data_IF_949405604808
#
_entry.id   IF_949405604808
#
_cell.length_a   1.000
_cell.length_b   1.000
_cell.length_c   1.000
_cell.angle_alpha   90.00
_cell.angle_beta   90.00
_cell.angle_gamma   90.00
#
_symmetry.space_group_name_H-M   'P 1'
#
loop_
_entity.id
_entity.type
_entity.pdbx_description
1 polymer ?
#
# COMPACT_ATOMS: atom_id res chain seq x y z
N UNK A 1 -22.64 2.10 -19.49
CA UNK A 1 -22.01 2.61 -18.69
C UNK A 1 -20.58 3.05 -18.55
N UNK A 2 -20.21 4.28 -18.60
CA UNK A 2 -18.68 5.31 -18.45
C UNK A 2 -17.99 5.12 -17.51
N UNK A 3 -16.74 4.51 -17.86
CA UNK A 3 -16.12 3.73 -16.79
C UNK A 3 -15.61 5.44 -16.25
N UNK A 4 -15.59 5.76 -15.34
CA UNK A 4 -14.93 6.96 -14.97
C UNK A 4 -13.19 6.48 -14.67
N UNK A 5 -12.80 6.83 -15.27
CA UNK A 5 -11.04 7.31 -15.11
C UNK A 5 -10.50 8.04 -14.45
N UNK A 6 -10.25 7.45 -13.40
CA UNK A 6 -9.75 9.05 -11.88
C UNK A 6 -8.61 8.62 -12.58
N UNK A 7 -7.95 9.94 -12.94
CA UNK A 7 -5.89 10.44 -12.87
C UNK A 7 -6.11 11.26 -12.18
N UNK A 8 -5.71 10.87 -10.65
CA UNK A 8 -5.17 12.00 -9.84
C UNK A 8 -3.70 12.28 -9.88
N UNK A 9 -2.87 13.58 -10.73
CA UNK A 9 -1.74 13.51 -10.71
C UNK A 9 -1.02 14.76 -10.17
N UNK A 10 -0.12 14.95 -9.59
CA UNK A 10 0.41 16.06 -8.54
C UNK A 10 -0.41 16.16 -7.36
N UNK A 11 -0.52 15.32 -6.24
CA UNK A 11 -1.35 15.29 -4.61
C UNK A 11 -0.31 15.72 -4.06
N UNK A 12 -0.44 16.61 -3.08
CA UNK A 12 0.08 17.21 -2.64
C UNK A 12 -0.95 17.20 -0.92
N UNK A 13 -0.22 16.12 0.09
CA UNK A 13 -0.76 16.16 0.89
C UNK A 13 -0.07 16.59 2.19
N UNK A 14 -0.53 16.97 3.30
CA UNK A 14 0.01 17.57 4.38
C UNK A 14 -0.49 17.13 5.77
N UNK A 15 0.47 17.12 6.46
CA UNK A 15 -0.52 16.97 7.97
C UNK A 15 -1.21 15.23 7.92
N UNK A 16 -0.62 14.69 7.51
CA UNK A 16 -0.71 13.51 8.10
C UNK A 16 -2.38 12.64 7.60
N UNK A 17 -2.33 13.40 6.81
CA UNK A 17 -3.86 12.52 6.14
C UNK A 17 -3.56 11.44 5.42
N UNK A 18 -4.49 10.49 5.19
CA UNK A 18 -3.95 8.88 4.40
C UNK A 18 -5.04 9.94 3.30
N UNK A 19 -4.47 9.12 1.93
CA UNK A 19 -5.10 8.83 0.81
C UNK A 19 -5.89 7.71 0.43
N UNK A 20 -7.17 7.44 0.79
CA UNK A 20 -7.55 6.59 0.80
C UNK A 20 -8.22 6.54 -0.47
N UNK A 21 -8.27 5.66 -1.53
CA UNK A 21 -9.15 5.22 -2.66
C UNK A 21 -10.04 4.13 -2.17
N UNK A 22 -10.18 3.75 -1.17
CA UNK A 22 -11.81 2.70 -1.20
C UNK A 22 -13.08 3.60 -0.22
N UNK A 23 -12.41 4.99 -0.07
CA UNK A 23 -13.45 5.81 0.03
C UNK A 23 -13.86 6.35 -0.53
N UNK A 24 -13.35 6.38 -1.62
CA UNK A 24 -13.77 7.33 -2.80
C UNK A 24 -14.69 6.77 -4.09
N UNK A 25 -14.85 5.24 -3.53
CA UNK A 25 -15.62 4.59 -4.64
C UNK A 25 -14.88 4.30 -5.93
N UNK A 26 -13.10 3.50 -5.23
CA UNK A 26 -12.40 2.91 -6.64
C UNK A 26 -13.21 2.75 -7.89
N UNK A 27 -12.54 3.87 -8.47
CA UNK A 27 -12.80 3.79 -9.98
C UNK A 27 -12.17 2.57 -10.39
N UNK A 28 -12.51 1.79 -11.05
CA UNK A 28 -11.66 0.92 -12.07
C UNK A 28 -10.85 1.31 -13.05
N UNK A 29 -9.53 0.95 -12.94
CA UNK A 29 -8.64 1.56 -13.69
C UNK A 29 -7.79 2.95 -13.24
N UNK A 30 -8.11 3.10 -12.00
CA UNK A 30 -7.17 4.46 -12.01
C UNK A 30 -6.06 4.27 -12.04
N UNK A 31 -5.27 5.93 -12.50
CA UNK A 31 -3.77 6.11 -12.38
C UNK A 31 -3.78 7.14 -11.22
N UNK A 32 -3.16 6.87 -10.36
CA UNK A 32 -2.50 7.68 -9.10
C UNK A 32 -0.73 7.99 -9.35
N UNK A 33 -0.59 9.07 -9.42
CA UNK A 33 0.82 9.46 -9.92
C UNK A 33 1.62 10.39 -8.91
N UNK A 34 2.59 11.01 -8.75
CA UNK A 34 3.61 11.74 -8.18
C UNK A 34 2.45 12.57 -7.08
N UNK A 35 2.44 11.71 -6.35
CA UNK A 35 1.63 12.07 -4.77
C UNK A 35 3.21 12.52 -4.15
N UNK A 36 3.34 13.64 -3.09
CA UNK A 36 3.97 13.81 -2.10
C UNK A 36 3.42 13.81 -0.80
N UNK A 37 3.58 13.35 0.05
CA UNK A 37 3.67 12.89 1.49
C UNK A 37 4.22 12.84 2.61
N UNK A 38 4.68 14.35 3.18
CA UNK A 38 5.40 14.51 4.10
C UNK A 38 5.00 14.53 5.52
N UNK A 39 5.14 13.14 6.23
CA UNK A 39 4.72 13.39 7.38
C UNK A 39 5.98 12.52 8.10
N UNK A 40 6.29 13.50 9.64
CA UNK A 40 7.03 12.70 10.77
C UNK A 40 7.14 11.04 10.91
N UNK A 41 8.39 10.88 11.00
CA UNK A 41 8.64 9.66 11.34
C UNK A 41 7.03 9.10 12.32
N UNK A 42 7.30 9.99 13.48
CA UNK A 42 6.95 9.45 15.06
C UNK A 42 5.30 9.49 14.42
N UNK A 43 4.33 10.34 13.55
CA UNK A 43 3.50 9.91 13.18
C UNK A 43 2.40 8.80 12.78
N UNK A 44 1.58 8.76 14.24
CA UNK A 44 0.76 7.29 14.36
C UNK A 44 -0.32 7.48 13.36
N UNK A 45 -0.63 6.29 12.50
CA UNK A 45 -1.43 5.60 11.32
C UNK A 45 -1.55 6.67 10.38
N UNK A 46 0.15 7.22 9.97
CA UNK A 46 -0.43 8.07 8.78
C UNK A 46 -0.13 7.77 7.38
N UNK A 47 -0.76 6.81 6.75
CA UNK A 47 -0.46 5.89 5.91
C UNK A 47 -0.31 6.36 4.84
N UNK A 48 0.47 6.78 3.68
CA UNK A 48 1.04 7.13 2.26
C UNK A 48 -0.56 7.41 1.39
N UNK A 49 -0.39 6.30 1.44
CA UNK A 49 -1.88 5.73 0.23
C UNK A 49 -2.62 4.40 0.53
N UNK A 50 -3.59 4.61 1.19
CA UNK A 50 -4.59 3.05 1.54
C UNK A 50 -5.21 2.95 0.21
N UNK A 51 -5.20 1.66 -0.35
CA UNK A 51 -5.71 1.15 -0.87
C UNK A 51 -7.07 0.22 -0.57
N UNK A 52 -8.28 -0.23 -0.60
CA UNK A 52 -9.06 -1.05 -0.21
C UNK A 52 -10.22 -1.42 -1.71
N UNK A 53 -10.43 -2.62 -1.39
CA UNK A 53 -11.60 -3.16 -2.62
C UNK A 53 -12.15 -2.44 -3.97
N UNK A 54 -10.51 -2.36 -4.38
CA UNK A 54 -10.34 -1.40 -5.35
C UNK A 54 -9.93 -2.38 -6.60
N UNK A 55 -10.11 -2.05 -8.12
CA UNK A 55 -8.96 -2.95 -9.29
C UNK A 55 -8.58 -2.02 -9.87
N UNK A 56 -7.19 -2.71 -10.78
CA UNK A 56 -6.80 -2.24 -11.71
C UNK A 56 -6.32 -0.82 -11.50
N UNK A 57 -5.83 -0.51 -10.26
CA UNK A 57 -5.49 0.53 -9.25
C UNK A 57 -3.83 0.89 -10.11
N UNK A 58 -2.72 2.12 -10.56
CA UNK A 58 -1.34 2.31 -10.21
C UNK A 58 -1.17 3.02 -9.62
N UNK A 59 -0.30 2.97 -8.67
CA UNK A 59 0.61 3.95 -8.13
C UNK A 59 2.00 4.19 -8.44
N UNK A 60 2.39 5.07 -9.20
CA UNK A 60 3.14 5.42 -10.30
C UNK A 60 4.14 6.82 -9.35
N UNK A 61 5.03 6.98 -9.33
CA UNK A 61 6.01 7.92 -9.46
C UNK A 61 6.00 8.96 -8.67
N UNK A 62 5.82 7.97 -7.31
CA UNK A 62 5.71 8.91 -6.09
C UNK A 62 6.49 8.92 -4.82
N UNK A 63 6.28 10.14 -4.07
CA UNK A 63 7.63 9.76 -2.89
C UNK A 63 6.88 10.29 -1.92
N UNK A 64 6.88 9.61 -0.81
CA UNK A 64 6.19 8.86 0.14
C UNK A 64 6.96 8.87 1.61
N UNK A 65 6.95 10.27 2.46
CA UNK A 65 7.01 10.09 3.44
C UNK A 65 6.47 10.20 5.12
N UNK A 66 6.10 8.83 5.80
CA UNK A 66 5.27 8.37 6.54
C UNK A 66 5.59 8.09 7.52
N UNK A 67 4.68 8.21 8.92
CA UNK A 67 5.48 7.03 10.15
C UNK A 67 4.67 6.05 9.92
N UNK A 68 3.86 5.85 9.09
CA UNK A 68 3.17 4.48 9.00
C UNK A 68 3.33 3.68 7.62
N UNK A 69 2.40 3.02 7.02
CA UNK A 69 2.60 2.05 5.41
C UNK A 69 2.55 3.52 4.75
N UNK A 70 3.84 3.67 3.61
CA UNK A 70 3.70 3.94 2.49
C UNK A 70 2.92 3.93 1.52
N UNK A 71 2.32 2.50 1.33
CA UNK A 71 1.65 2.31 0.72
C UNK A 71 1.06 1.02 1.30
N UNK A 72 0.07 1.19 1.69
CA UNK A 72 -0.84 -0.25 2.35
C UNK A 72 -2.46 -0.80 1.42
N UNK A 73 -2.02 -2.12 1.45
CA UNK A 73 -3.63 -2.64 0.75
C UNK A 73 -4.35 -3.37 1.67
N UNK A 74 -6.10 -2.94 1.95
CA UNK A 74 -6.94 -3.72 2.28
C UNK A 74 -7.54 -5.03 1.49
N UNK A 75 -8.40 -5.55 2.50
CA UNK A 75 -9.45 -6.97 1.41
C UNK A 75 -9.68 -6.10 0.21
N UNK A 76 -10.43 -7.28 -0.49
CA UNK A 76 -10.62 -7.29 -2.14
C UNK A 76 -9.77 -6.35 -2.87
N UNK A 77 -8.39 -5.79 -2.72
CA UNK A 77 -7.84 -5.33 -4.02
C UNK A 77 -7.59 -6.14 -4.93
N UNK A 78 -7.46 -5.99 -6.29
CA UNK A 78 -7.13 -6.94 -7.51
C UNK A 78 -6.48 -5.89 -8.77
N UNK A 79 -5.15 -6.91 -8.89
CA UNK A 79 -4.68 -6.00 -10.52
C UNK A 79 -3.98 -4.97 -9.70
N UNK A 80 -3.09 -4.38 -9.46
CA UNK A 80 -2.44 -3.57 -8.12
C UNK A 80 -1.28 -3.61 -8.63
N UNK A 81 -0.54 -2.00 -9.17
CA UNK A 81 0.79 -2.02 -9.91
C UNK A 81 0.78 -0.37 -9.24
N UNK A 82 2.49 -0.99 -7.94
CA UNK A 82 3.19 -0.07 -7.29
C UNK A 82 4.00 0.29 -8.18
N UNK A 83 4.69 1.05 -9.17
CA UNK A 83 5.67 1.71 -9.54
C UNK A 83 6.73 2.61 -9.50
N UNK A 84 7.65 2.50 -9.83
CA UNK A 84 8.60 3.82 -9.17
C UNK A 84 8.63 5.01 -7.98
N UNK A 85 8.04 4.31 -7.17
CA UNK A 85 7.88 4.85 -5.70
C UNK A 85 8.87 4.53 -4.84
N UNK A 86 9.37 5.46 -4.26
CA UNK A 86 10.32 5.81 -3.45
C UNK A 86 9.38 6.20 -1.78
N UNK A 87 9.89 5.11 -0.87
CA UNK A 87 9.19 5.11 0.36
C UNK A 87 10.61 5.44 1.54
N UNK A 88 10.31 6.85 2.40
CA UNK A 88 11.16 6.88 3.48
C UNK A 88 10.47 7.39 4.69
N UNK A 89 10.96 7.52 5.82
CA UNK A 89 10.55 6.46 6.61
C UNK A 89 9.48 5.72 7.09
N UNK A 90 8.67 5.06 7.77
CA UNK A 90 7.60 4.88 8.22
C UNK A 90 7.66 2.84 7.39
N UNK A 91 6.55 2.30 7.43
CA UNK A 91 6.55 0.94 7.38
C UNK A 91 6.64 0.26 6.28
N UNK A 92 7.09 0.74 5.27
CA UNK A 92 7.13 0.27 3.89
C UNK A 92 6.16 0.12 2.90
N UNK A 93 5.83 -1.06 2.32
CA UNK A 93 4.70 -1.46 1.61
C UNK A 93 3.94 -2.67 1.73
N UNK A 94 2.83 -2.07 2.51
CA UNK A 94 2.35 -3.40 3.40
C UNK A 94 1.02 -3.83 2.48
N UNK A 95 0.54 -5.31 2.14
CA UNK A 95 -0.45 -6.44 2.30
C UNK A 95 -1.08 -6.57 3.45
N UNK A 96 -2.52 -6.21 3.71
CA UNK A 96 -3.30 -6.15 5.32
C UNK A 96 -3.03 -4.89 6.06
N UNK A 97 -3.29 -5.19 6.95
CA UNK A 97 -3.70 -5.84 7.95
C UNK A 97 -5.18 -7.00 7.56
N UNK A 98 -4.91 -7.96 7.29
CA UNK A 98 -6.24 -9.11 6.50
C UNK A 98 -6.48 -10.81 7.68
N UNK A 99 -7.61 -10.99 7.53
CA UNK A 99 -8.11 -11.87 8.30
C UNK A 99 -8.78 -11.46 9.67
N UNK A 100 -8.71 -10.10 9.59
CA UNK A 100 -9.98 -9.39 11.04
C UNK A 100 -11.23 -9.36 10.73
N UNK A 101 -11.89 -9.69 9.70
CA UNK A 101 -13.67 -9.54 9.60
C UNK A 101 -13.34 -10.92 9.07
N UNK A 102 -14.74 -11.59 8.96
CA UNK A 102 -15.30 -12.32 8.41
C UNK A 102 -15.84 -11.93 6.74
N UNK A 103 -15.56 -12.88 5.63
CA UNK A 103 -15.72 -12.34 4.55
C UNK A 103 -14.68 -11.32 3.58
N UNK A 104 -13.60 -11.14 4.42
CA UNK A 104 -12.53 -10.44 3.56
C UNK A 104 -12.79 -10.95 2.11
N UNK A 105 -12.95 -9.61 1.34
CA UNK A 105 -12.93 -10.19 -0.26
C UNK A 105 -10.85 -10.90 -0.64
N UNK A 106 -10.49 -11.31 -1.73
CA UNK A 106 -9.27 -11.95 -1.76
C UNK A 106 -8.39 -10.27 -2.32
N UNK A 107 -7.28 -10.96 -2.14
CA UNK A 107 -5.95 -9.61 -2.42
C UNK A 107 -5.38 -10.76 -3.37
N UNK A 108 -5.23 -10.24 -4.75
CA UNK A 108 -5.03 -11.13 -5.85
C UNK A 108 -4.06 -9.60 -7.05
N UNK A 109 -2.85 -10.23 -7.72
CA UNK A 109 -2.43 -9.49 -8.69
C UNK A 109 -1.91 -8.12 -8.14
N UNK A 110 -1.02 -8.43 -7.19
CA UNK A 110 -0.19 -7.26 -6.59
C UNK A 110 1.16 -7.40 -7.06
N UNK A 111 1.46 -6.16 -7.78
CA UNK A 111 3.02 -5.99 -8.71
C UNK A 111 3.79 -4.90 -7.53
N UNK A 112 4.72 -5.09 -7.26
CA UNK A 112 5.36 -4.18 -6.86
C UNK A 112 6.88 -3.89 -7.54
N UNK A 113 7.48 -2.81 -8.18
CA UNK A 113 8.44 -2.96 -9.04
C UNK A 113 9.29 -1.41 -9.17
N UNK A 114 10.22 -1.79 -9.49
CA UNK A 114 11.38 -0.30 -9.69
C UNK A 114 11.22 0.82 -8.43
N UNK A 115 11.14 0.23 -7.26
CA UNK A 115 11.01 0.86 -5.86
C UNK A 115 11.98 1.05 -5.41
N UNK A 116 12.10 2.32 -4.56
CA UNK A 116 13.14 2.49 -3.27
C UNK A 116 12.80 2.83 -2.34
N UNK A 117 13.63 1.83 -1.19
CA UNK A 117 12.45 1.99 -0.13
C UNK A 117 13.65 1.93 1.12
N UNK A 118 13.88 3.04 1.52
CA UNK A 118 14.81 3.85 2.34
C UNK A 118 14.51 4.22 4.04
N UNK A 119 15.45 3.71 5.30
CA UNK A 119 14.86 3.81 6.33
C UNK A 119 13.57 3.44 7.07
N UNK A 120 12.81 2.76 6.89
CA UNK A 120 11.66 2.19 6.89
C UNK A 120 12.02 0.26 8.01
N UNK A 121 10.93 0.35 8.53
CA UNK A 121 10.49 -0.84 9.69
C UNK A 121 10.59 -2.07 8.42
N UNK A 122 10.21 -1.98 7.40
CA UNK A 122 9.99 -2.99 6.48
C UNK A 122 10.01 -2.35 5.24
N UNK A 123 10.71 -3.39 4.34
CA UNK A 123 10.41 -3.11 2.80
C UNK A 123 9.00 -3.32 2.27
N UNK A 124 9.02 -4.72 1.66
CA UNK A 124 7.26 -5.06 1.27
C UNK A 124 7.27 -6.41 2.55
N UNK A 125 5.93 -5.98 2.74
CA UNK A 125 5.45 -6.81 4.15
C UNK A 125 4.10 -7.38 3.68
N UNK A 126 3.51 -8.38 4.15
CA UNK A 126 2.16 -9.06 3.89
C UNK A 126 1.73 -9.18 5.61
N UNK A 127 0.74 -8.73 5.78
CA UNK A 127 0.12 -9.20 7.78
C UNK A 127 -1.25 -9.56 7.80
N UNK A 128 -1.05 -10.54 8.59
CA UNK A 128 -2.12 -11.43 8.53
C UNK A 128 -2.53 -11.51 10.09
N UNK A 129 -3.61 -11.49 11.06
CA UNK A 129 -4.20 -11.39 12.12
C UNK A 129 -3.98 -12.96 12.80
N UNK A 130 -3.53 -13.24 14.30
CA UNK A 130 -3.05 -14.61 14.05
C UNK A 130 -4.67 -15.42 14.76
N UNK A 131 -5.52 -15.16 14.66
CA UNK A 131 -6.92 -15.48 14.64
C UNK A 131 -7.54 -15.05 13.36
N UNK A 132 -6.83 -15.24 12.02
CA UNK A 132 -7.35 -14.72 10.94
C UNK A 132 -8.67 -16.04 10.74
N UNK A 133 -9.94 -15.03 10.48
CA UNK A 133 -10.48 -15.60 8.85
C UNK A 133 -9.95 -16.48 7.85
N UNK A 134 -10.52 -17.58 7.13
CA UNK A 134 -10.07 -17.59 6.08
C UNK A 134 -9.82 -16.93 4.43
N UNK A 135 -8.97 -16.51 4.40
CA UNK A 135 -8.65 -15.79 3.21
C UNK A 135 -7.80 -16.04 2.26
N UNK A 136 -7.66 -15.21 0.81
CA UNK A 136 -6.63 -15.70 -0.72
C UNK A 136 -6.00 -14.58 -0.33
N UNK A 137 -4.43 -14.61 -0.55
CA UNK A 137 -3.43 -13.52 -0.66
C UNK A 137 -2.54 -14.17 -1.98
N UNK A 138 -2.63 -13.90 -3.21
CA UNK A 138 -2.15 -14.77 -4.54
C UNK A 138 -1.58 -14.04 -5.27
N UNK A 139 -0.85 -14.30 -6.17
CA UNK A 139 -0.10 -13.81 -7.52
C UNK A 139 0.61 -12.19 -7.04
N UNK A 140 1.56 -12.42 -6.19
CA UNK A 140 2.32 -11.60 -5.64
C UNK A 140 3.75 -11.12 -6.53
N UNK A 141 4.06 -10.26 -7.14
CA UNK A 141 5.11 -9.73 -8.03
C UNK A 141 5.90 -8.84 -7.15
N UNK A 142 7.34 -9.25 -6.54
CA UNK A 142 7.66 -8.17 -6.24
C UNK A 142 9.43 -8.17 -7.34
N UNK A 143 9.64 -6.87 -7.66
CA UNK A 143 10.97 -6.94 -8.97
C UNK A 143 11.34 -5.66 -8.69
N UNK A 144 13.01 -5.52 -8.71
CA UNK A 144 13.69 -4.70 -8.88
C UNK A 144 13.75 -3.20 -7.68
N UNK A 145 13.59 -3.73 -6.37
CA UNK A 145 13.08 -3.04 -4.68
C UNK A 145 14.53 -2.54 -4.52
N UNK A 146 15.07 -1.69 -4.57
CA UNK A 146 16.37 -1.16 -3.63
C UNK A 146 15.70 -0.70 -2.28
N UNK A 147 16.17 -1.69 -1.24
CA UNK A 147 15.78 -1.84 -0.14
C UNK A 147 17.64 -1.07 0.78
N UNK A 148 17.37 -0.11 1.54
CA UNK A 148 18.62 0.51 2.32
C UNK A 148 18.55 1.01 3.24
N UNK A 149 18.95 0.34 4.39
CA UNK A 149 18.42 0.78 5.39
C UNK A 149 17.08 -0.05 6.36
N UNK A 150 16.89 -0.77 5.89
CA UNK A 150 15.28 -1.61 5.97
C UNK A 150 15.56 -2.37 7.16
N UNK A 151 14.50 -2.09 8.40
CA UNK A 151 14.44 -3.58 9.36
C UNK A 151 14.24 -4.78 8.89
N UNK A 152 13.59 -5.00 8.15
CA UNK A 152 12.66 -6.36 7.72
C UNK A 152 12.62 -6.01 5.87
N UNK A 153 13.61 -6.51 5.53
CA UNK A 153 13.24 -6.49 3.45
C UNK A 153 11.84 -6.83 3.40
N UNK A 154 12.07 -8.28 3.31
CA UNK A 154 10.56 -8.63 3.11
C UNK A 154 9.80 -9.27 4.49
N UNK A 155 9.17 -9.39 4.82
CA UNK A 155 8.28 -10.49 6.43
C UNK A 155 6.70 -10.49 5.73
N UNK A 156 6.39 -11.64 5.82
CA UNK A 156 5.40 -12.69 5.92
C UNK A 156 5.30 -12.90 7.61
N UNK A 157 4.45 -11.85 8.05
CA UNK A 157 4.05 -11.71 9.36
C UNK A 157 2.35 -12.48 9.66
N UNK A 158 1.94 -13.68 9.87
CA UNK A 158 0.95 -14.47 10.13
C UNK A 158 0.45 -14.14 11.76
N UNK A 159 1.28 -13.13 12.74
CA UNK A 159 0.79 -13.02 13.73
C UNK A 159 0.55 -11.31 13.86
N UNK A 160 -0.20 -10.86 13.25
CA UNK A 160 -0.21 -9.24 13.08
C UNK A 160 -0.62 -9.02 14.64
N UNK A 161 -0.30 -8.13 15.22
CA UNK A 161 -1.12 -7.40 16.65
C UNK A 161 -0.93 -5.83 16.35
N UNK A 162 -1.44 -5.23 16.25
CA UNK A 162 -1.02 -3.88 15.73
C UNK A 162 -0.71 -3.14 17.87
#
# INVERSE_FOLDING_TARGET
MGKLNMAAMFVSIVEAQVFDIGKYGGAPNSDIAQVISPAPEESINTDGIHISRSSGIKVLESNIKTGDDCVSLGDGCSDITIERVTCRPGHGISVGSLGKYEKEDPVTGVTVRNCTITGTMNGVRIKTWPDSFEGIVSNMHFEDIIVNNVGNPVLIDYAYCP
#
